data_IF_950168997826
#
_entry.id   IF_950168997826
#
_cell.length_a   1.000
_cell.length_b   1.000
_cell.length_c   1.000
_cell.angle_alpha   90.00
_cell.angle_beta   90.00
_cell.angle_gamma   90.00
#
_symmetry.space_group_name_H-M   'P 1'
#
loop_
_entity.id
_entity.type
_entity.pdbx_description
1 polymer ?
#
# COMPACT_ATOMS: atom_id res chain seq x y z
N UNK A 1 -15.21 7.07 3.43
CA UNK A 1 -15.05 5.92 4.15
C UNK A 1 -16.29 5.27 4.16
N UNK A 2 -16.15 3.87 4.05
CA UNK A 2 -17.63 2.92 3.81
C UNK A 2 -17.81 2.80 5.28
N UNK A 3 -19.70 2.80 5.40
CA UNK A 3 -20.46 2.93 6.69
C UNK A 3 -20.83 1.83 6.70
N UNK A 4 -21.32 0.79 7.83
CA UNK A 4 -22.19 -0.27 7.80
C UNK A 4 -23.87 0.33 7.77
N UNK A 5 -23.95 1.32 7.95
CA UNK A 5 -25.41 2.12 7.74
C UNK A 5 -25.45 3.22 7.19
N UNK A 6 -26.37 3.83 6.58
CA UNK A 6 -26.11 5.09 5.47
C UNK A 6 -28.01 5.10 5.94
N UNK A 7 -28.35 6.83 5.37
CA UNK A 7 -29.72 7.33 4.98
C UNK A 7 -30.15 6.52 3.40
N UNK A 8 -31.13 5.95 3.63
CA UNK A 8 -31.79 4.91 2.17
C UNK A 8 -31.98 6.11 1.49
N UNK A 9 -31.89 6.03 -0.01
CA UNK A 9 -32.33 7.30 -0.69
C UNK A 9 -33.85 7.11 -1.34
N UNK A 10 -34.25 5.49 -1.01
CA UNK A 10 -35.77 4.92 -1.63
C UNK A 10 -36.79 5.03 -0.57
N UNK A 11 -35.80 4.90 0.65
CA UNK A 11 -37.00 5.67 1.81
C UNK A 11 -36.79 6.45 2.94
N UNK A 12 -37.53 6.65 4.06
CA UNK A 12 -37.19 7.67 5.05
C UNK A 12 -36.47 7.19 6.25
N UNK A 13 -35.80 5.75 5.91
CA UNK A 13 -35.54 4.68 6.29
C UNK A 13 -33.61 4.44 6.56
N UNK A 14 -33.20 3.79 7.50
CA UNK A 14 -31.99 3.31 7.10
C UNK A 14 -31.44 2.37 5.47
N UNK A 15 -30.33 2.07 5.49
CA UNK A 15 -29.82 0.80 4.92
C UNK A 15 -28.85 0.44 5.00
N UNK A 16 -28.76 -0.91 5.39
CA UNK A 16 -27.31 -1.39 5.71
C UNK A 16 -26.08 -2.17 4.62
N UNK A 17 -25.13 -1.69 5.17
CA UNK A 17 -23.93 -2.55 4.00
C UNK A 17 -24.13 -3.88 4.10
N UNK A 18 -24.41 -4.58 3.16
CA UNK A 18 -24.26 -5.96 2.83
C UNK A 18 -22.91 -6.70 1.74
N UNK A 19 -22.46 -7.62 2.04
CA UNK A 19 -21.60 -8.43 1.32
C UNK A 19 -21.91 -9.64 0.49
N UNK A 20 -21.58 -9.93 -1.09
CA UNK A 20 -21.45 -11.35 -1.42
C UNK A 20 -20.35 -11.16 -1.92
N UNK A 21 -20.62 -12.65 -2.62
CA UNK A 21 -19.42 -13.26 -3.56
C UNK A 21 -20.07 -12.92 -4.97
N UNK A 22 -19.09 -12.63 -6.06
CA UNK A 22 -19.65 -12.16 -7.18
C UNK A 22 -18.58 -12.15 -8.14
N UNK A 23 -18.89 -12.66 -9.13
CA UNK A 23 -17.97 -12.91 -10.24
C UNK A 23 -17.93 -11.45 -11.15
N UNK A 24 -17.23 -10.40 -11.42
CA UNK A 24 -17.29 -9.42 -12.55
C UNK A 24 -15.97 -10.18 -13.49
N UNK A 25 -16.29 -9.54 -14.62
CA UNK A 25 -16.11 -9.59 -16.18
C UNK A 25 -15.17 -8.36 -16.39
N UNK A 26 -13.45 -8.66 -16.47
CA UNK A 26 -12.80 -7.49 -17.29
C UNK A 26 -12.25 -7.77 -18.05
N UNK A 27 -11.97 -7.38 -19.51
CA UNK A 27 -11.01 -7.63 -20.75
C UNK A 27 -11.06 -9.60 -20.88
N UNK A 28 -12.41 -9.91 -20.68
CA UNK A 28 -12.48 -11.09 -21.07
C UNK A 28 -12.26 -12.76 -20.27
N UNK A 29 -11.79 -11.49 -18.99
CA UNK A 29 -11.14 -12.68 -17.69
C UNK A 29 -12.65 -12.32 -16.39
N UNK A 30 -12.64 -13.67 -15.80
CA UNK A 30 -13.43 -13.23 -14.70
C UNK A 30 -12.67 -12.90 -13.69
N UNK A 31 -13.28 -12.39 -12.15
CA UNK A 31 -12.79 -12.39 -11.64
C UNK A 31 -13.98 -11.98 -9.98
N UNK A 32 -13.22 -13.46 -9.35
CA UNK A 32 -14.02 -13.23 -7.73
C UNK A 32 -13.78 -12.16 -6.91
N UNK A 33 -14.89 -11.48 -6.25
CA UNK A 33 -15.14 -10.24 -5.71
C UNK A 33 -15.52 -10.37 -4.64
N UNK A 34 -15.51 -9.77 -3.18
CA UNK A 34 -16.59 -9.46 -2.26
C UNK A 34 -17.13 -7.96 -2.69
N UNK A 35 -18.30 -8.23 -2.85
CA UNK A 35 -19.32 -7.19 -3.89
C UNK A 35 -19.52 -6.40 -3.08
N UNK A 36 -19.40 -5.51 -2.20
CA UNK A 36 -20.40 -4.63 -1.37
C UNK A 36 -21.43 -3.60 -2.16
N UNK A 37 -22.88 -3.59 -1.43
CA UNK A 37 -23.96 -3.39 -1.53
C UNK A 37 -24.64 -2.93 -0.17
N UNK A 38 -25.52 -1.67 -0.19
CA UNK A 38 -26.41 -0.96 0.67
C UNK A 38 -28.01 -2.15 0.37
N UNK A 39 -28.73 -2.01 1.45
CA UNK A 39 -29.97 -2.95 1.66
C UNK A 39 -30.76 -1.81 2.32
N UNK A 40 -31.95 -1.07 1.45
CA UNK A 40 -33.01 -0.50 2.32
C UNK A 40 -33.57 -1.50 3.07
N UNK A 41 -33.73 -0.96 4.38
CA UNK A 41 -34.73 -1.81 5.10
C UNK A 41 -36.23 -2.12 5.28
N UNK A 42 -36.60 -0.99 4.38
CA UNK A 42 -37.70 -0.25 4.40
C UNK A 42 -38.59 -1.18 3.18
N UNK A 43 -37.49 -0.83 1.70
CA UNK A 43 -38.06 -1.13 0.54
C UNK A 43 -37.43 -2.34 -0.05
N UNK A 44 -36.34 -3.10 0.64
CA UNK A 44 -35.39 -4.02 -0.40
C UNK A 44 -34.83 -4.11 -0.97
N UNK A 45 -34.67 -2.72 -1.59
CA UNK A 45 -34.08 -2.06 -2.89
C UNK A 45 -32.33 -2.44 -2.70
N UNK A 46 -31.53 -3.22 -3.77
CA UNK A 46 -30.24 -3.05 -3.51
C UNK A 46 -29.60 -1.71 -4.06
N UNK A 47 -28.40 -1.12 -3.39
CA UNK A 47 -28.03 -0.20 -4.55
C UNK A 47 -26.42 0.06 -3.62
N UNK A 48 -25.75 0.69 -4.78
CA UNK A 48 -24.37 0.97 -4.53
C UNK A 48 -23.88 2.90 -4.04
N UNK A 49 -23.03 2.94 -3.49
CA UNK A 49 -22.79 4.62 -3.79
C UNK A 49 -21.29 4.48 -4.23
N UNK A 50 -20.84 5.79 -4.77
CA UNK A 50 -19.72 5.65 -5.36
C UNK A 50 -18.26 5.17 -4.95
N UNK A 51 -18.44 5.60 -3.81
CA UNK A 51 -17.26 4.71 -3.00
C UNK A 51 -16.89 2.86 -3.02
N UNK A 52 -18.74 2.21 -2.49
CA UNK A 52 -18.60 0.82 -3.12
C UNK A 52 -18.50 0.91 -4.44
N UNK A 53 -18.68 1.38 -5.54
CA UNK A 53 -18.76 1.19 -6.62
C UNK A 53 -16.80 1.32 -6.81
N UNK A 54 -16.19 2.31 -6.74
CA UNK A 54 -14.83 2.22 -6.52
C UNK A 54 -14.23 0.96 -5.47
N UNK A 55 -14.49 0.49 -4.71
CA UNK A 55 -14.17 -0.48 -4.03
C UNK A 55 -14.27 -1.58 -4.46
N UNK A 56 -15.23 -1.72 -5.32
CA UNK A 56 -15.64 -3.44 -5.91
C UNK A 56 -15.11 -3.29 -7.45
N UNK A 57 -14.82 -1.96 -8.08
CA UNK A 57 -13.74 -2.18 -9.04
C UNK A 57 -12.80 -2.15 -8.97
N UNK A 58 -11.80 -1.94 -7.76
CA UNK A 58 -10.29 -1.70 -7.35
C UNK A 58 -9.92 -3.23 -7.47
N UNK A 59 -10.71 -4.13 -6.77
CA UNK A 59 -10.53 -5.51 -6.41
C UNK A 59 -10.25 -5.84 -7.92
N UNK A 60 -11.41 -5.58 -8.79
CA UNK A 60 -10.96 -6.30 -10.57
C UNK A 60 -10.30 -5.93 -10.48
N UNK A 61 -9.52 -4.78 -10.75
CA UNK A 61 -8.41 -3.50 -11.26
C UNK A 61 -7.25 -4.32 -10.62
N UNK A 62 -7.01 -4.66 -9.29
CA UNK A 62 -6.10 -4.84 -8.59
C UNK A 62 -5.68 -6.68 -8.97
N UNK A 63 -6.86 -7.08 -9.35
CA UNK A 63 -6.33 -9.21 -9.35
C UNK A 63 -6.30 -8.73 -10.78
N UNK A 64 -6.69 -7.89 -11.81
CA UNK A 64 -6.06 -8.05 -13.39
C UNK A 64 -4.30 -7.49 -13.28
N UNK A 65 -4.67 -6.73 -12.49
CA UNK A 65 -2.82 -6.44 -12.76
C UNK A 65 -1.78 -7.10 -11.97
N UNK A 66 -2.73 -7.87 -10.91
CA UNK A 66 -1.55 -9.32 -10.20
C UNK A 66 -1.10 -10.36 -11.39
N UNK A 67 -2.45 -10.64 -11.46
CA UNK A 67 -2.34 -11.50 -12.83
C UNK A 67 -1.73 -11.23 -13.99
N UNK A 68 -1.63 -10.18 -14.45
CA UNK A 68 -0.95 -10.26 -15.45
C UNK A 68 0.26 -9.32 -15.52
N UNK A 69 0.93 -9.43 -14.37
CA UNK A 69 2.08 -8.39 -14.33
C UNK A 69 2.05 -7.37 -14.52
N UNK A 70 1.19 -6.13 -14.63
CA UNK A 70 1.21 -4.85 -14.58
C UNK A 70 1.44 -4.20 -13.75
N UNK A 71 1.93 -2.89 -14.03
CA UNK A 71 2.09 -1.76 -13.26
C UNK A 71 0.98 -1.44 -12.24
N UNK A 72 1.28 -1.01 -10.71
CA UNK A 72 0.07 -0.53 -9.71
C UNK A 72 0.50 1.37 -10.29
N UNK A 73 -0.35 1.67 -9.68
CA UNK A 73 -0.22 3.26 -9.80
C UNK A 73 0.94 4.01 -9.16
N UNK A 74 1.01 3.38 -7.76
CA UNK A 74 2.63 3.99 -7.23
C UNK A 74 3.80 3.14 -7.91
N UNK A 75 3.80 2.63 -8.60
CA UNK A 75 5.02 1.61 -9.31
C UNK A 75 4.90 2.96 -10.66
N UNK A 76 3.72 2.89 -11.52
CA UNK A 76 3.72 4.17 -12.33
C UNK A 76 4.03 5.63 -12.25
N UNK A 77 3.90 6.14 -11.19
CA UNK A 77 4.13 7.49 -10.76
C UNK A 77 5.65 7.57 -10.10
N UNK A 78 5.75 6.57 -9.78
CA UNK A 78 7.11 5.90 -8.98
C UNK A 78 8.49 6.18 -10.14
N UNK A 79 8.23 5.29 -11.34
CA UNK A 79 8.72 5.33 -12.61
C UNK A 79 9.26 6.56 -13.38
N UNK A 80 7.61 7.61 -13.50
CA UNK A 80 8.07 8.61 -14.19
C UNK A 80 8.31 9.97 -13.27
N UNK A 81 8.48 9.57 -11.63
CA UNK A 81 8.92 10.66 -11.15
C UNK A 81 10.89 10.44 -10.82
N UNK A 82 11.02 9.19 -11.04
CA UNK A 82 12.91 9.09 -11.13
C UNK A 82 13.37 10.00 -12.09
N UNK A 83 12.97 10.26 -13.30
CA UNK A 83 13.04 10.72 -14.62
C UNK A 83 12.87 12.52 -14.44
N UNK A 84 12.14 12.71 -13.57
CA UNK A 84 12.12 14.43 -13.07
C UNK A 84 11.28 14.97 -14.66
N UNK A 85 10.25 14.10 -14.83
CA UNK A 85 9.74 14.43 -16.12
C UNK A 85 7.62 14.39 -16.08
N UNK A 86 7.17 15.42 -16.28
CA UNK A 86 5.63 15.44 -16.35
C UNK A 86 4.69 14.37 -16.82
N UNK A 87 3.68 13.40 -16.51
CA UNK A 87 2.75 12.71 -17.51
C UNK A 87 2.64 12.91 -18.87
N UNK A 88 2.42 14.02 -19.36
CA UNK A 88 2.02 14.41 -20.63
C UNK A 88 3.67 13.79 -21.09
N UNK A 89 4.53 14.26 -20.87
CA UNK A 89 6.23 14.02 -21.59
C UNK A 89 6.56 12.55 -21.58
N UNK A 90 6.47 12.22 -20.34
CA UNK A 90 6.12 10.46 -20.22
C UNK A 90 5.50 9.44 -21.28
N UNK A 91 4.19 10.01 -21.83
CA UNK A 91 3.20 9.51 -22.72
C UNK A 91 4.00 9.79 -23.98
N UNK A 92 4.82 11.09 -23.73
CA UNK A 92 5.03 11.07 -25.66
C UNK A 92 6.62 10.45 -25.64
N UNK A 93 7.12 10.59 -24.87
CA UNK A 93 8.54 9.75 -24.71
C UNK A 93 7.95 7.84 -25.05
N UNK A 94 7.42 7.69 -23.64
CA UNK A 94 6.86 6.15 -24.84
C UNK A 94 5.83 5.86 -25.68
N UNK A 95 5.50 7.15 -26.10
CA UNK A 95 4.54 6.87 -27.69
C UNK A 95 3.21 6.38 -27.12
N UNK A 96 2.56 6.70 -25.95
CA UNK A 96 1.46 6.66 -25.15
C UNK A 96 0.70 7.40 -26.06
N UNK A 97 -0.86 7.04 -25.84
CA UNK A 97 -1.77 8.78 -25.73
C UNK A 97 -1.37 9.36 -24.76
N UNK A 98 -1.86 11.14 -25.54
CA UNK A 98 -1.40 12.10 -24.74
C UNK A 98 -1.68 11.77 -23.00
N UNK A 99 -2.65 11.86 -22.52
CA UNK A 99 -3.53 11.48 -21.23
C UNK A 99 -3.52 10.34 -20.94
N UNK A 100 -2.86 9.09 -21.67
CA UNK A 100 -2.80 7.74 -20.94
C UNK A 100 -1.55 7.37 -19.85
N UNK A 101 -0.62 8.29 -19.41
CA UNK A 101 -0.16 7.45 -18.40
C UNK A 101 -0.46 8.50 -17.53
N UNK A 102 -1.41 9.65 -17.49
CA UNK A 102 -1.91 10.29 -16.15
C UNK A 102 -3.16 9.41 -15.60
N UNK A 103 -3.58 9.25 -17.16
CA UNK A 103 -5.08 8.11 -16.52
C UNK A 103 -4.52 7.22 -15.67
N UNK A 104 -3.53 6.41 -16.26
CA UNK A 104 -2.72 5.09 -15.37
C UNK A 104 -2.31 5.75 -14.01
N UNK A 105 -1.96 6.55 -13.64
CA UNK A 105 -1.42 6.93 -12.18
C UNK A 105 -2.76 7.48 -11.67
N UNK A 106 -3.62 7.51 -11.86
CA UNK A 106 -4.80 7.83 -11.51
C UNK A 106 -5.67 6.46 -11.49
N UNK A 107 -5.18 4.98 -11.70
CA UNK A 107 -5.67 3.75 -11.97
C UNK A 107 -6.52 2.89 -12.82
N UNK A 108 -6.21 4.03 -14.30
CA UNK A 108 -6.86 2.74 -14.73
C UNK A 108 -5.92 2.05 -15.03
N UNK A 109 -6.28 0.62 -15.70
CA UNK A 109 -5.27 -0.41 -15.87
C UNK A 109 -5.05 -0.25 -17.55
N UNK A 110 -3.86 -0.04 -17.47
CA UNK A 110 -2.99 -0.42 -18.83
C UNK A 110 -3.33 -1.18 -19.72
N UNK A 111 -3.31 -1.19 -20.55
CA UNK A 111 -3.23 -2.80 -21.88
C UNK A 111 -1.83 -3.40 -21.91
N UNK A 112 -1.45 -4.23 -21.79
CA UNK A 112 -0.70 -5.17 -21.76
C UNK A 112 0.50 -5.19 -22.00
N UNK A 113 0.47 -4.41 -23.69
CA UNK A 113 1.61 -3.76 -24.32
C UNK A 113 2.42 -2.22 -23.51
N UNK A 114 0.89 -2.04 -22.85
CA UNK A 114 1.43 -0.39 -22.46
C UNK A 114 2.47 -0.51 -20.73
N UNK A 115 1.24 -1.58 -20.29
CA UNK A 115 2.12 -1.94 -18.94
C UNK A 115 3.28 -2.20 -19.01
N UNK A 116 3.87 -3.50 -20.34
CA UNK A 116 5.25 -3.50 -20.39
C UNK A 116 6.52 -2.51 -20.78
N UNK A 117 5.81 -1.48 -21.63
CA UNK A 117 6.44 -0.47 -21.73
C UNK A 117 6.65 0.15 -20.45
N UNK A 118 6.14 0.87 -19.79
CA UNK A 118 5.83 1.33 -18.39
C UNK A 118 7.19 0.95 -17.58
N UNK A 119 6.89 -0.98 -17.41
CA UNK A 119 7.40 -1.46 -16.80
C UNK A 119 9.20 -1.48 -17.15
N UNK A 120 9.37 -1.81 -18.25
CA UNK A 120 10.75 -1.38 -19.30
C UNK A 120 11.34 -0.13 -19.01
N UNK A 121 10.38 0.73 -18.94
CA UNK A 121 11.30 2.68 -18.32
C UNK A 121 11.86 2.62 -17.05
N UNK A 122 11.29 1.47 -16.27
CA UNK A 122 11.63 1.30 -14.86
C UNK A 122 13.31 1.09 -14.60
N UNK A 123 14.07 0.86 -15.78
CA UNK A 123 15.62 0.54 -16.36
C UNK A 123 16.15 1.63 -16.85
N UNK A 124 16.77 2.70 -16.37
CA UNK A 124 17.15 4.41 -16.95
C UNK A 124 17.78 3.65 -18.41
N UNK A 125 18.39 2.44 -18.49
CA UNK A 125 19.20 2.49 -19.76
C UNK A 125 17.86 1.90 -20.89
N UNK A 126 16.80 1.17 -20.75
CA UNK A 126 15.71 1.67 -21.41
C UNK A 126 14.60 2.89 -21.93
N UNK A 127 14.66 3.27 -20.93
CA UNK A 127 14.28 4.49 -21.09
C UNK A 127 15.22 5.61 -21.70
N UNK A 128 16.57 5.27 -21.76
CA UNK A 128 17.19 6.12 -22.96
C UNK A 128 17.08 5.91 -24.08
N UNK A 129 16.14 4.63 -24.46
CA UNK A 129 16.69 4.37 -25.77
C UNK A 129 14.97 4.57 -26.21
N UNK A 130 14.21 4.86 -25.35
CA UNK A 130 12.56 5.14 -25.55
C UNK A 130 13.20 7.18 -26.12
N UNK A 131 13.91 7.32 -25.27
CA UNK A 131 14.30 8.77 -25.39
C UNK A 131 14.50 9.32 -26.22
N UNK A 132 15.73 8.43 -26.60
CA UNK A 132 16.45 9.24 -28.08
C UNK A 132 15.73 8.53 -29.23
N UNK A 133 14.26 7.60 -29.18
CA UNK A 133 13.54 7.40 -30.33
C UNK A 133 12.64 8.63 -30.10
N UNK A 134 12.47 9.51 -29.67
CA UNK A 134 11.39 10.87 -29.03
C UNK A 134 12.09 12.00 -29.37
N UNK A 135 13.43 11.72 -29.84
CA UNK A 135 14.42 12.83 -29.98
C UNK A 135 13.54 13.95 -30.73
N UNK A 136 13.15 13.93 -32.03
CA UNK A 136 12.41 14.46 -33.16
C UNK A 136 10.56 15.16 -32.27
N UNK A 137 10.62 14.82 -31.59
CA UNK A 137 9.36 14.76 -30.65
C UNK A 137 9.59 16.14 -29.81
N UNK A 138 10.19 16.30 -29.05
CA UNK A 138 10.91 16.80 -27.87
C UNK A 138 11.50 17.91 -28.04
N UNK A 139 11.39 18.79 -27.05
CA UNK A 139 11.90 20.55 -27.28
C UNK A 139 13.38 19.73 -27.21
N UNK A 140 14.26 20.22 -27.45
CA UNK A 140 15.84 20.13 -27.39
C UNK A 140 16.11 20.63 -26.25
N UNK A 141 15.50 21.59 -25.55
CA UNK A 141 16.22 21.80 -24.04
C UNK A 141 15.79 20.63 -22.69
N UNK A 142 14.72 20.17 -23.40
CA UNK A 142 14.34 19.26 -22.73
C UNK A 142 14.57 18.09 -22.88
N UNK A 143 14.91 17.64 -24.54
CA UNK A 143 15.73 16.36 -24.40
C UNK A 143 16.75 16.41 -23.87
N UNK A 144 17.66 17.35 -23.87
CA UNK A 144 18.68 17.56 -22.87
C UNK A 144 18.72 17.62 -21.65
N UNK A 145 17.96 18.07 -20.81
CA UNK A 145 17.59 17.91 -19.35
C UNK A 145 17.29 16.95 -19.19
N UNK A 146 16.41 15.60 -19.94
CA UNK A 146 16.17 14.70 -19.40
C UNK A 146 17.11 13.69 -19.78
N UNK A 147 17.91 13.74 -20.86
CA UNK A 147 19.03 12.94 -21.53
C UNK A 147 20.24 13.20 -20.35
N UNK A 148 20.51 14.11 -19.56
CA UNK A 148 21.50 14.36 -18.51
C UNK A 148 21.39 13.28 -17.65
N UNK A 149 19.47 13.84 -16.94
CA UNK A 149 19.55 12.91 -16.18
C UNK A 149 18.94 11.22 -15.92
N UNK A 150 18.64 11.04 -16.97
CA UNK A 150 18.94 9.74 -17.32
C UNK A 150 20.65 9.24 -17.71
N UNK A 151 21.51 9.83 -17.86
CA UNK A 151 22.81 9.26 -17.57
C UNK A 151 23.15 9.61 -16.79
N UNK A 152 22.62 10.62 -15.43
CA UNK A 152 23.15 10.70 -13.86
C UNK A 152 22.73 9.16 -13.29
N UNK A 153 21.59 9.07 -13.76
CA UNK A 153 20.77 7.61 -13.05
C UNK A 153 21.33 5.93 -13.77
N UNK A 154 21.92 6.03 -14.71
CA UNK A 154 22.68 4.85 -15.31
C UNK A 154 23.97 4.79 -14.46
N UNK A 155 25.04 5.95 -14.27
CA UNK A 155 26.07 6.36 -13.15
C UNK A 155 25.80 5.96 -11.90
N UNK A 156 24.63 6.03 -11.21
CA UNK A 156 24.23 6.21 -10.13
C UNK A 156 23.95 4.17 -10.04
N UNK A 157 23.33 3.50 -10.87
CA UNK A 157 23.46 2.00 -10.90
C UNK A 157 24.35 1.19 -10.87
N UNK A 158 25.55 1.83 -11.50
CA UNK A 158 26.66 1.09 -11.66
C UNK A 158 27.43 1.30 -10.30
N UNK A 159 27.17 2.51 -10.12
CA UNK A 159 28.18 3.05 -8.56
C UNK A 159 27.67 2.43 -7.58
N UNK A 160 26.43 1.56 -7.42
CA UNK A 160 25.60 1.59 -6.34
C UNK A 160 25.99 0.70 -5.51
N UNK A 161 27.47 0.40 -4.78
CA UNK A 161 28.29 -0.20 -3.78
C UNK A 161 28.66 0.50 -2.27
N UNK A 162 28.37 2.00 -2.53
CA UNK A 162 28.89 2.72 -1.45
C UNK A 162 28.23 2.91 -0.46
N UNK A 163 26.62 2.85 -0.17
CA UNK A 163 25.74 3.12 1.13
C UNK A 163 25.35 2.01 1.76
N UNK A 164 25.88 1.31 2.51
CA UNK A 164 25.52 0.19 3.40
C UNK A 164 23.81 0.27 4.20
N UNK A 165 23.53 1.49 4.29
CA UNK A 165 22.32 1.61 4.51
C UNK A 165 21.24 1.79 3.79
N UNK A 166 21.62 2.66 2.74
CA UNK A 166 20.25 2.64 0.99
C UNK A 166 20.47 1.49 0.85
N UNK A 167 21.71 0.51 0.90
CA UNK A 167 21.35 -1.04 0.16
C UNK A 167 20.90 -1.46 0.96
N UNK A 168 20.65 -1.75 2.89
CA UNK A 168 19.61 -2.63 3.27
C UNK A 168 18.37 -2.16 3.15
N UNK A 169 18.26 -0.97 3.08
CA UNK A 169 16.58 -0.39 2.82
C UNK A 169 15.75 -1.40 0.91
N UNK A 170 17.00 -0.97 0.48
CA UNK A 170 16.47 -1.77 -1.51
C UNK A 170 16.50 -3.66 -1.31
N UNK A 171 17.41 -3.78 -0.12
CA UNK A 171 17.45 -5.25 -0.03
C UNK A 171 16.35 -5.58 0.97
N UNK A 172 15.45 -4.80 1.46
CA UNK A 172 14.39 -5.40 2.47
C UNK A 172 13.44 -5.18 1.01
N UNK A 173 12.98 -4.21 0.34
CA UNK A 173 12.12 -4.41 -0.81
C UNK A 173 12.30 -4.34 -2.49
N UNK A 174 13.84 -5.01 -2.55
CA UNK A 174 13.47 -5.06 -4.08
C UNK A 174 12.95 -6.20 -4.41
N UNK A 175 12.53 -6.96 -3.58
CA UNK A 175 11.81 -8.37 -4.36
C UNK A 175 10.41 -8.02 -3.87
N UNK A 176 9.67 -7.11 -3.18
CA UNK A 176 8.40 -6.93 -3.35
C UNK A 176 7.83 -6.43 -4.51
N UNK A 177 6.82 -7.13 -5.12
CA UNK A 177 6.08 -6.71 -6.09
C UNK A 177 4.33 -6.60 -5.09
N UNK A 178 3.66 -5.65 -5.80
CA UNK A 178 2.56 -5.57 -5.31
C UNK A 178 1.76 -6.41 -5.80
N UNK A 179 0.64 -7.41 -5.02
CA UNK A 179 -0.15 -8.43 -4.63
C UNK A 179 -0.87 -8.61 -4.21
N UNK A 180 -1.74 -9.38 -3.86
CA UNK A 180 -2.76 -9.47 -2.73
C UNK A 180 -2.19 -9.67 -1.15
N UNK A 181 -0.66 -9.88 -1.29
CA UNK A 181 0.69 -10.11 -0.22
C UNK A 181 0.51 -9.21 0.24
N UNK A 182 0.94 -7.46 -0.35
CA UNK A 182 1.30 -6.40 0.00
C UNK A 182 -0.06 -5.73 -0.17
N UNK A 183 -1.10 -5.44 -0.05
CA UNK A 183 -1.84 -4.62 -0.06
C UNK A 183 -1.94 -3.91 -1.38
N UNK A 184 -1.56 -4.74 -2.81
CA UNK A 184 -1.21 -3.82 -3.99
C UNK A 184 -0.85 -2.91 -3.55
N UNK A 185 0.49 -2.50 -2.85
CA UNK A 185 0.94 -1.40 -2.93
C UNK A 185 2.58 -1.80 -3.10
N UNK A 186 3.26 -1.05 -3.38
CA UNK A 186 4.80 -0.91 -3.19
C UNK A 186 5.16 0.13 -2.00
N UNK A 187 5.82 -1.44 -1.22
CA UNK A 187 6.82 -0.69 -0.03
C UNK A 187 7.77 0.62 -0.15
N UNK A 188 7.12 2.09 0.65
CA UNK A 188 7.85 3.32 0.65
C UNK A 188 8.50 3.60 1.89
N UNK A 189 9.80 3.65 2.18
CA UNK A 189 10.38 3.01 3.63
C UNK A 189 9.99 4.66 4.52
N UNK A 190 10.29 6.07 3.57
CA UNK A 190 9.82 7.30 4.30
C UNK A 190 8.45 6.87 4.84
N UNK A 191 7.07 6.67 3.66
CA UNK A 191 5.80 6.53 4.11
C UNK A 191 5.67 5.48 5.46
N UNK A 192 6.44 4.21 5.45
CA UNK A 192 5.87 3.32 6.49
C UNK A 192 7.04 3.93 7.92
N UNK A 193 8.05 4.78 8.08
CA UNK A 193 8.64 5.25 8.68
C UNK A 193 8.17 6.43 9.41
N UNK A 194 6.91 7.30 8.47
CA UNK A 194 5.92 8.00 9.23
C UNK A 194 4.85 7.70 9.87
N UNK A 195 4.10 6.23 9.37
CA UNK A 195 3.11 5.35 9.84
C UNK A 195 3.88 5.25 11.39
N UNK A 196 4.78 4.55 11.72
CA UNK A 196 5.74 4.41 12.64
C UNK A 196 5.92 5.32 13.75
N UNK A 197 6.22 6.79 12.79
CA UNK A 197 6.01 7.98 13.91
C UNK A 197 5.10 8.11 14.20
N UNK A 198 4.10 8.25 13.33
CA UNK A 198 2.71 8.96 14.12
C UNK A 198 2.23 7.55 15.08
N UNK A 199 2.48 7.01 15.20
CA UNK A 199 1.62 5.64 16.28
C UNK A 199 2.70 6.02 17.94
N UNK A 200 3.79 6.33 17.26
CA UNK A 200 4.67 6.41 18.37
C UNK A 200 4.62 7.64 19.10
N UNK A 201 4.05 8.65 18.41
CA UNK A 201 3.71 10.45 18.99
C UNK A 201 2.30 10.17 20.16
N UNK A 202 1.44 9.08 19.24
CA UNK A 202 0.50 9.16 19.99
C UNK A 202 -0.43 8.11 21.21
N UNK A 203 0.93 6.69 21.21
CA UNK A 203 0.29 5.98 21.82
C UNK A 203 1.94 5.29 22.65
N UNK A 204 1.33 4.90 23.68
CA UNK A 204 3.05 3.82 23.73
C UNK A 204 3.15 3.14 22.89
N UNK A 205 4.15 2.78 22.06
CA UNK A 205 4.22 2.23 21.01
C UNK A 205 5.64 1.01 21.57
N UNK A 206 5.13 0.16 22.33
CA UNK A 206 6.09 -1.31 22.21
C UNK A 206 5.60 -1.95 21.06
N UNK A 207 6.78 -2.72 20.83
CA UNK A 207 6.84 -3.91 19.57
C UNK A 207 5.63 -4.75 19.57
N UNK A 208 5.01 -5.38 20.25
CA UNK A 208 3.95 -6.43 19.86
C UNK A 208 3.02 -5.53 19.65
N UNK A 209 3.05 -3.77 20.38
CA UNK A 209 1.35 -3.32 19.49
C UNK A 209 1.44 -2.45 18.36
N UNK A 210 3.09 -1.93 17.84
CA UNK A 210 3.10 -1.22 17.03
C UNK A 210 2.85 -2.41 15.89
N UNK A 211 3.35 -3.63 15.73
CA UNK A 211 3.02 -4.81 14.75
C UNK A 211 2.09 -4.72 14.48
N UNK A 212 0.84 -4.86 15.31
CA UNK A 212 -0.90 -4.84 15.41
C UNK A 212 -1.15 -3.48 14.64
N UNK A 213 -0.83 -2.43 15.19
CA UNK A 213 -1.23 -0.96 14.63
C UNK A 213 -1.30 -0.87 13.11
N UNK A 214 0.39 -1.46 12.81
CA UNK A 214 0.48 -1.57 11.30
C UNK A 214 -0.29 -2.75 10.61
N UNK A 215 -0.17 -3.65 11.20
CA UNK A 215 -1.90 -4.78 10.36
C UNK A 215 -2.95 -4.02 10.05
N UNK A 216 -3.39 -3.40 11.46
CA UNK A 216 -4.88 -3.42 11.59
C UNK A 216 -4.87 -1.70 10.11
N UNK A 217 -3.46 -0.84 10.29
CA UNK A 217 -3.82 0.48 9.27
C UNK A 217 -3.98 -0.26 8.13
N UNK A 218 -3.31 -1.46 7.73
CA UNK A 218 -3.07 -1.56 6.41
C UNK A 218 -4.49 -2.17 5.95
N UNK A 219 -4.81 -3.09 6.95
CA UNK A 219 -6.12 -4.42 6.48
C UNK A 219 -7.47 -3.36 6.41
N UNK A 220 -7.40 -2.59 7.42
CA UNK A 220 -8.55 -1.22 7.31
C UNK A 220 -8.64 -0.36 6.26
N UNK A 221 -7.47 0.14 5.83
CA UNK A 221 -7.04 0.01 4.16
C UNK A 221 -7.84 -0.63 3.31
N UNK A 222 -7.23 -1.33 3.05
CA UNK A 222 -8.18 -2.51 2.10
C UNK A 222 -9.08 -2.83 2.40
N UNK A 223 -9.88 -3.03 3.48
CA UNK A 223 -11.10 -3.20 3.69
C UNK A 223 -12.41 -1.68 3.24
N UNK A 224 -11.69 -0.66 3.10
CA UNK A 224 -12.29 0.48 2.72
C UNK A 224 -11.77 0.95 1.00
N UNK A 225 -10.85 0.69 0.97
CA UNK A 225 -10.15 1.12 -0.63
C UNK A 225 -9.72 -0.08 -1.52
N UNK A 226 -9.43 -1.39 -1.38
CA UNK A 226 -9.00 -2.28 -1.60
C UNK A 226 -7.76 -2.42 -1.91
N UNK A 227 -7.37 -1.15 -1.21
CA UNK A 227 -5.50 -1.38 -1.11
C UNK A 227 -5.08 -1.11 0.02
N UNK A 228 -3.75 -1.69 0.19
CA UNK A 228 -3.03 -0.98 1.54
C UNK A 228 -2.75 0.27 1.87
N UNK A 229 -1.47 0.72 2.83
CA UNK A 229 -0.98 1.95 2.80
C UNK A 229 0.30 1.73 2.65
N UNK A 230 0.86 0.40 3.31
CA UNK A 230 2.44 0.77 3.56
C UNK A 230 2.88 -0.15 2.62
N UNK A 231 2.18 -1.02 1.98
CA UNK A 231 2.85 -2.23 0.83
C UNK A 231 3.51 -3.01 1.58
N UNK A 232 3.65 -3.46 2.72
CA UNK A 232 3.89 -4.53 3.55
C UNK A 232 3.37 -5.70 3.79
N UNK A 233 3.72 -6.42 3.64
CA UNK A 233 3.55 -8.01 3.67
C UNK A 233 3.52 -8.47 5.22
N UNK A 234 2.23 -9.47 5.66
CA UNK A 234 2.41 -9.71 7.19
C UNK A 234 2.12 -11.16 7.29
N UNK A 235 2.44 -11.93 8.32
CA UNK A 235 3.37 -13.26 8.69
C UNK A 235 2.20 -13.33 9.82
N UNK A 236 1.22 -14.20 10.50
CA UNK A 236 1.19 -15.22 11.24
C UNK A 236 2.20 -15.69 12.24
N UNK A 237 2.48 -15.08 13.43
CA UNK A 237 3.11 -15.72 14.24
C UNK A 237 2.96 -16.03 15.61
N UNK A 238 3.29 -16.69 16.71
CA UNK A 238 2.29 -16.98 18.11
C UNK A 238 2.12 -15.32 18.88
N UNK A 239 2.67 -14.43 18.64
CA UNK A 239 2.55 -13.33 18.84
C UNK A 239 0.79 -12.42 18.53
N UNK A 240 0.61 -13.22 17.24
CA UNK A 240 -0.39 -12.27 16.01
C UNK A 240 0.29 -12.21 15.15
N UNK A 241 -0.70 -11.27 14.14
CA UNK A 241 -0.08 -11.04 13.06
C UNK A 241 1.07 -10.08 13.23
N UNK A 242 2.16 -10.11 12.27
CA UNK A 242 3.46 -8.47 12.21
C UNK A 242 3.42 -8.80 10.99
N UNK A 243 4.59 -7.25 10.62
CA UNK A 243 5.15 -7.21 9.35
C UNK A 243 6.27 -8.15 9.27
N UNK A 244 6.35 -9.06 7.63
CA UNK A 244 7.33 -10.33 8.00
C UNK A 244 8.49 -10.13 8.22
N UNK A 245 9.40 -8.97 7.92
CA UNK A 245 10.59 -8.39 8.26
C UNK A 245 10.63 -7.27 9.33
N UNK A 246 10.20 -7.53 10.28
CA UNK A 246 9.58 -6.11 11.01
C UNK A 246 10.88 -5.76 12.25
N UNK A 247 11.69 -6.60 12.47
CA UNK A 247 12.88 -7.23 13.02
C UNK A 247 13.74 -5.99 11.99
N UNK A 248 13.91 -6.61 11.20
CA UNK A 248 15.29 -5.57 9.98
C UNK A 248 14.29 -4.25 9.58
N UNK A 249 13.42 -4.11 9.68
CA UNK A 249 12.25 -2.76 9.50
C UNK A 249 12.57 -2.30 10.46
N UNK A 250 12.52 -2.38 11.81
CA UNK A 250 12.61 -1.37 13.16
C UNK A 250 13.99 -0.97 13.24
N UNK A 251 15.05 -2.19 12.99
CA UNK A 251 16.57 -1.40 12.95
C UNK A 251 16.99 -0.48 11.92
N UNK A 252 16.21 -1.09 10.65
CA UNK A 252 16.81 0.79 10.10
C UNK A 252 15.43 1.44 9.98
N UNK A 253 14.48 1.75 10.14
CA UNK A 253 13.80 3.23 11.28
C UNK A 253 14.77 3.95 12.04
N UNK A 254 15.31 2.83 13.11
CA UNK A 254 16.31 3.25 13.72
C UNK A 254 17.33 4.09 13.65
N UNK A 255 18.29 3.56 12.61
CA UNK A 255 19.36 4.24 11.69
C UNK A 255 19.39 5.13 11.15
N UNK A 256 17.85 5.21 10.57
CA UNK A 256 17.34 6.62 10.03
C UNK A 256 16.72 7.63 10.77
N UNK A 257 17.04 7.56 12.48
CA UNK A 257 16.60 8.54 13.44
C UNK A 257 15.63 9.15 13.22
N UNK A 258 14.29 7.93 12.45
CA UNK A 258 13.02 7.99 13.02
C UNK A 258 12.46 7.65 13.93
N UNK A 259 13.19 6.62 14.91
CA UNK A 259 12.66 6.56 15.93
C UNK A 259 14.27 5.94 16.86
N UNK A 260 13.95 6.50 18.33
CA UNK A 260 15.23 5.26 19.22
C UNK A 260 13.93 4.28 19.66
N UNK A 261 15.09 3.16 19.16
CA UNK A 261 14.56 1.71 20.17
C UNK A 261 15.05 1.64 21.23
N UNK A 262 14.58 1.18 22.65
CA UNK A 262 15.05 1.24 23.74
C UNK A 262 14.64 -0.28 24.27
N UNK A 263 15.21 -1.20 24.74
CA UNK A 263 15.16 -2.08 25.19
C UNK A 263 15.38 -2.09 26.40
N UNK A 264 14.19 -2.69 27.03
CA UNK A 264 13.67 -2.82 28.64
C UNK A 264 13.41 -3.92 29.09
N UNK A 265 14.36 -4.48 30.03
CA UNK A 265 13.86 -5.63 31.03
C UNK A 265 12.93 -5.70 31.53
N UNK A 266 12.09 -7.00 31.96
CA UNK A 266 10.98 -6.92 32.58
C UNK A 266 11.25 -8.22 33.87
N UNK A 267 10.43 -8.75 34.51
CA UNK A 267 10.94 -9.42 35.10
C UNK A 267 10.72 -11.07 34.69
N UNK A 268 11.81 -11.72 35.00
CA UNK A 268 12.16 -13.20 34.87
C UNK A 268 12.99 -12.82 33.13
N UNK A 269 13.84 -11.72 33.19
CA UNK A 269 14.52 -11.80 32.19
C UNK A 269 13.70 -11.94 30.65
N UNK A 270 12.21 -11.24 30.22
CA UNK A 270 11.58 -10.82 29.14
C UNK A 270 12.37 -9.16 28.87
N UNK A 271 12.50 -9.25 28.00
CA UNK A 271 12.77 -7.88 27.28
C UNK A 271 11.76 -7.59 25.88
N UNK A 272 11.48 -6.18 26.48
CA UNK A 272 10.10 -5.50 25.48
C UNK A 272 11.13 -4.72 24.40
N UNK A 273 11.11 -4.02 23.11
CA UNK A 273 11.35 -2.92 22.56
C UNK A 273 10.12 -2.08 22.95
N UNK A 274 10.58 -0.61 23.07
CA UNK A 274 9.75 0.25 23.13
C UNK A 274 10.21 1.34 22.46
N UNK A 275 9.69 2.03 21.78
CA UNK A 275 9.79 3.13 20.41
C UNK A 275 9.52 4.37 20.69
N UNK A 276 10.71 5.58 20.81
CA UNK A 276 10.33 6.71 21.11
C UNK A 276 10.43 7.78 19.68
N UNK A 277 9.49 8.63 19.19
CA UNK A 277 10.07 9.53 18.53
C UNK A 277 10.96 10.27 18.39
N UNK A 278 11.71 10.71 17.27
CA UNK A 278 13.40 11.27 16.85
C UNK A 278 12.64 12.44 16.41
N UNK A 279 11.84 12.52 15.06
CA UNK A 279 11.31 13.38 14.15
C UNK A 279 9.76 13.18 14.57
N UNK A 280 9.17 14.63 14.09
CA UNK A 280 7.66 14.53 13.46
C UNK A 280 7.12 14.11 12.30
N UNK A 281 5.92 13.53 12.52
CA UNK A 281 5.00 12.91 11.68
C UNK A 281 4.85 14.21 10.31
N UNK A 282 5.54 13.35 9.28
CA UNK A 282 5.16 14.17 7.96
C UNK A 282 3.89 13.69 7.08
N UNK A 283 2.91 14.72 7.43
CA UNK A 283 1.16 14.33 6.78
C UNK A 283 1.37 14.48 5.27
N UNK A 284 2.67 15.09 4.50
CA UNK A 284 2.53 15.39 3.12
C UNK A 284 2.75 14.13 2.51
N UNK A 285 3.58 12.90 3.30
CA UNK A 285 3.21 11.81 2.41
C UNK A 285 1.92 10.71 2.25
N UNK A 286 0.91 11.47 2.84
CA UNK A 286 -0.38 10.34 2.80
C UNK A 286 -1.35 11.34 2.13
N UNK A 287 -2.37 10.88 1.82
CA UNK A 287 -3.72 10.72 1.26
C UNK A 287 -4.42 11.29 2.69
N UNK A 288 -5.68 12.18 2.54
CA UNK A 288 -6.05 12.37 3.45
C UNK A 288 -7.03 10.94 3.99
N UNK A 289 -6.98 10.21 3.29
CA UNK A 289 -7.88 8.99 3.39
C UNK A 289 -7.21 8.14 4.37
N UNK A 290 -6.13 8.12 3.88
CA UNK A 290 -4.80 7.70 4.45
C UNK A 290 -4.85 7.62 6.26
N UNK A 291 -4.65 9.17 6.39
CA UNK A 291 -4.23 9.68 7.71
C UNK A 291 -5.68 9.51 8.71
N UNK A 292 -6.98 9.73 8.08
CA UNK A 292 -8.25 9.26 8.63
C UNK A 292 -8.23 7.94 9.29
N UNK A 293 -7.49 6.57 8.50
CA UNK A 293 -7.44 5.40 8.62
C UNK A 293 -6.35 4.83 10.11
N UNK A 294 -5.00 5.87 9.65
CA UNK A 294 -4.38 6.10 10.75
C UNK A 294 -4.79 6.63 12.12
N UNK A 295 -5.88 7.29 11.95
CA UNK A 295 -6.44 8.02 13.18
C UNK A 295 -7.64 7.36 13.59
N UNK A 296 -8.02 6.71 12.91
CA UNK A 296 -9.35 5.74 13.39
C UNK A 296 -8.67 4.03 14.24
N UNK A 297 -7.63 3.60 13.79
CA UNK A 297 -6.85 2.68 14.42
C UNK A 297 -5.78 3.46 15.31
N UNK A 298 -5.31 4.51 15.64
CA UNK A 298 -4.51 5.09 16.86
C UNK A 298 -5.93 4.99 18.05
N UNK A 299 -6.87 5.91 17.36
CA UNK A 299 -8.04 6.09 18.54
C UNK A 299 -7.97 4.82 19.06
N UNK A 300 -8.74 4.02 18.21
CA UNK A 300 -9.26 2.32 18.73
C UNK A 300 -8.60 1.59 19.83
N UNK A 301 -7.12 1.71 19.44
CA UNK A 301 -6.57 0.95 20.35
C UNK A 301 -5.43 2.34 21.40
N UNK A 302 -6.26 3.34 21.34
CA UNK A 302 -5.05 4.31 22.02
C UNK A 302 -4.35 4.21 23.60
N UNK A 303 -5.12 2.94 23.99
CA UNK A 303 -5.19 2.36 25.52
C UNK A 303 -5.39 1.31 25.80
N UNK A 304 -5.07 0.48 24.81
CA UNK A 304 -4.84 -0.95 25.04
C UNK A 304 -3.52 -1.55 25.33
N UNK A 305 -3.45 -2.32 25.94
CA UNK A 305 -2.34 -3.09 26.66
C UNK A 305 -1.30 -3.76 25.57
N UNK A 306 0.08 -3.74 24.88
CA UNK A 306 0.27 -4.99 23.92
C UNK A 306 0.10 -6.26 24.25
N UNK A 307 -0.16 -6.95 25.26
CA UNK A 307 -1.20 -8.16 25.72
C UNK A 307 -2.77 -8.31 24.86
N UNK A 308 -3.36 -6.60 25.28
CA UNK A 308 -5.12 -6.93 25.48
C UNK A 308 -4.89 -6.77 23.57
N UNK A 309 -4.21 -6.14 22.76
CA UNK A 309 -3.86 -6.08 21.22
C UNK A 309 -3.57 -7.41 20.70
N UNK A 310 -2.76 -8.05 21.60
CA UNK A 310 -2.38 -9.55 20.79
C UNK A 310 -3.62 -10.46 20.57
N UNK A 311 -4.73 -10.86 22.05
CA UNK A 311 -5.54 -11.66 22.21
C UNK A 311 -6.60 -10.88 21.13
N UNK A 312 -6.93 -9.55 20.75
CA UNK A 312 -7.73 -8.85 20.03
C UNK A 312 -7.47 -9.67 18.22
N UNK A 313 -6.56 -9.18 18.18
CA UNK A 313 -5.91 -9.69 16.95
C UNK A 313 -6.06 -11.28 16.63
N UNK A 314 -5.70 -12.18 17.81
CA UNK A 314 -5.38 -13.91 17.91
C UNK A 314 -6.94 -13.94 17.33
N UNK A 315 -8.21 -12.85 17.72
CA UNK A 315 -9.44 -13.32 16.89
C UNK A 315 -9.80 -13.47 15.75
N UNK A 316 -8.82 -12.59 14.95
CA UNK A 316 -9.03 -12.64 13.48
C UNK A 316 -8.93 -13.86 12.71
N UNK A 317 -9.57 -13.43 11.52
CA UNK A 317 -9.59 -15.40 10.75
C UNK A 317 -7.99 -14.98 10.10
N UNK A 318 -7.50 -13.82 9.38
CA UNK A 318 -6.26 -13.61 9.36
C UNK A 318 -5.26 -14.05 9.88
N UNK A 319 -5.46 -14.30 11.20
CA UNK A 319 -4.39 -14.74 11.82
C UNK A 319 -4.43 -16.07 12.01
N UNK A 320 -5.65 -16.93 12.54
CA UNK A 320 -6.35 -18.24 13.00
C UNK A 320 -6.12 -19.10 11.98
N UNK A 321 -6.14 -19.10 10.73
CA UNK A 321 -6.40 -19.50 9.65
C UNK A 321 -4.46 -20.09 9.58
N UNK A 322 -3.94 -18.52 9.17
CA UNK A 322 -2.68 -18.83 8.93
C UNK A 322 -0.97 -19.04 10.30
N UNK A 323 -1.19 -19.50 11.22
CA UNK A 323 -0.55 -19.53 12.59
C UNK A 323 0.12 -20.86 12.32
N UNK A 324 -0.99 -21.76 12.28
CA UNK A 324 -0.12 -23.06 11.89
C UNK A 324 1.31 -23.53 11.73
N UNK A 325 1.19 -22.77 10.17
CA UNK A 325 2.49 -22.99 9.14
C UNK A 325 2.90 -21.61 9.32
N UNK A 326 2.65 -20.78 9.73
CA UNK A 326 2.73 -19.41 9.96
C UNK A 326 3.32 -18.53 8.57
N UNK A 327 2.59 -18.63 8.16
CA UNK A 327 2.37 -18.44 6.31
C UNK A 327 1.77 -16.76 6.43
N UNK A 328 2.35 -16.26 5.14
CA UNK A 328 1.78 -15.07 5.09
C UNK A 328 0.60 -14.69 4.62
N UNK A 329 -0.23 -13.29 5.40
CA UNK A 329 -1.69 -13.16 5.28
C UNK A 329 -2.16 -12.54 3.94
N UNK A 330 -3.00 -13.27 3.40
CA UNK A 330 -3.55 -12.50 2.22
C UNK A 330 -4.68 -11.59 2.29
N UNK A 331 -4.28 -9.89 2.06
CA UNK A 331 -5.22 -9.19 2.12
C UNK A 331 -6.40 -9.53 1.48
N UNK A 332 -6.58 -9.64 0.03
CA UNK A 332 -7.83 -10.24 -0.38
C UNK A 332 -8.77 -10.96 0.26
N UNK A 333 -7.90 -11.86 0.97
CA UNK A 333 -9.28 -13.17 1.48
C UNK A 333 -9.82 -12.70 2.98
N UNK A 334 -8.97 -11.37 3.77
CA UNK A 334 -9.20 -11.39 5.49
C UNK A 334 -9.56 -10.01 5.79
N UNK A 335 -9.00 -9.15 4.89
CA UNK A 335 -9.46 -7.78 5.12
C UNK A 335 -10.67 -7.18 5.19
N UNK A 336 -11.69 -7.67 4.33
CA UNK A 336 -12.84 -7.59 4.04
C UNK A 336 -14.19 -8.14 4.92
N UNK A 337 -13.51 -9.13 6.19
CA UNK A 337 -13.83 -9.68 7.33
C UNK A 337 -12.98 -9.27 8.35
N UNK A 338 -11.99 -8.14 8.42
CA UNK A 338 -11.85 -7.79 9.56
C UNK A 338 -12.70 -7.54 10.31
N UNK A 339 -12.62 -7.98 11.89
CA UNK A 339 -13.73 -7.85 12.43
C UNK A 339 -13.25 -6.56 14.23
N UNK A 340 -12.34 -6.43 14.24
CA UNK A 340 -11.91 -5.65 15.37
C UNK A 340 -12.70 -3.91 15.15
N UNK A 341 -12.31 -3.68 13.92
CA UNK A 341 -12.44 -2.20 13.29
C UNK A 341 -13.40 -2.12 12.26
#
# INVERSE_FOLDING_TARGET
>A
MIYEQIESPFSTGKANLLKKVNVLNFRKNEFEITEHFYVCENTNEEFTTSELDEININQVYNQYRDKFGLPFPDQIKRIRERYDVSAVKMSEILGLGVNSYRLYEQGEVPSVGNGRLILAAEDPREFKRFLIASEELIDSKDFQKINKRVGELIILKEQESEQFYNLSIMELFDKIVPDQYTGYRLPDFDKISNIVLFFSERTQTWKTKLNKLLFYCDFLSFKNYGYGISGLDYRAIKLGPVPSEFEKLYQLISEGEFVHREYIEFERGNYGSYFKPCLTFNASLFEEHEIDIMNIVSNKFKYTRPSEIAEISHKENAWKDNINEQNIISYKDYAFNLHTI
#
